data_IF_523800040763
#
_entry.id   IF_523800040763
#
_cell.length_a   1.000
_cell.length_b   1.000
_cell.length_c   1.000
_cell.angle_alpha   90.00
_cell.angle_beta   90.00
_cell.angle_gamma   90.00
#
_symmetry.space_group_name_H-M   'P 1'
#
loop_
_entity.id
_entity.type
_entity.pdbx_description
1 polymer ?
#
# COMPACT_ATOMS: atom_id res chain seq x y z
N UNK A 1 10.29 -6.09 13.88
CA UNK A 1 9.11 -5.86 13.09
C UNK A 1 9.50 -6.85 11.80
N UNK A 2 10.97 -7.28 11.67
CA UNK A 2 11.33 -8.29 10.78
C UNK A 2 10.92 -9.59 11.16
N UNK A 3 10.81 -10.17 12.25
CA UNK A 3 9.72 -11.67 12.69
C UNK A 3 8.51 -11.45 12.19
N UNK A 4 7.85 -10.20 12.20
CA UNK A 4 6.31 -9.94 11.64
C UNK A 4 6.13 -10.17 10.53
N UNK A 5 7.14 -9.72 9.86
CA UNK A 5 6.93 -9.73 8.50
C UNK A 5 7.46 -10.84 7.56
N UNK A 6 8.25 -11.72 8.08
CA UNK A 6 8.84 -13.29 8.19
C UNK A 6 7.41 -13.56 8.21
N UNK A 7 6.63 -14.11 9.37
CA UNK A 7 5.76 -14.32 9.88
C UNK A 7 4.77 -13.95 8.97
N UNK A 8 4.36 -12.96 8.25
CA UNK A 8 3.48 -12.24 7.65
C UNK A 8 3.60 -12.81 6.05
N UNK A 9 4.95 -13.11 5.32
CA UNK A 9 5.22 -13.92 4.33
C UNK A 9 4.94 -15.08 4.17
N UNK A 10 5.57 -16.29 5.15
CA UNK A 10 5.55 -17.25 5.19
C UNK A 10 3.77 -17.85 5.40
N UNK A 11 3.05 -17.02 6.03
CA UNK A 11 2.15 -17.18 7.14
C UNK A 11 0.99 -16.70 5.44
N UNK A 12 1.50 -15.91 4.60
CA UNK A 12 0.43 -15.42 3.86
C UNK A 12 0.55 -16.78 2.47
N UNK A 13 1.84 -17.16 2.07
CA UNK A 13 2.28 -18.15 1.30
C UNK A 13 1.61 -19.66 2.06
N UNK A 14 1.35 -19.36 3.22
CA UNK A 14 0.47 -20.91 3.56
C UNK A 14 -1.00 -20.78 3.27
N UNK A 15 -1.12 -20.00 3.82
CA UNK A 15 -2.91 -19.53 3.38
C UNK A 15 -3.25 -19.46 2.45
N UNK A 16 -2.59 -19.15 1.11
CA UNK A 16 -2.80 -19.18 -0.66
C UNK A 16 -2.41 -20.60 -0.42
N UNK A 17 -1.80 -21.66 0.16
CA UNK A 17 -1.89 -23.06 -0.47
C UNK A 17 -2.65 -24.20 0.28
N UNK A 18 -3.38 -23.39 1.16
CA UNK A 18 -4.07 -24.22 2.50
C UNK A 18 -3.81 -25.05 3.22
N UNK A 19 -2.57 -25.02 3.94
CA UNK A 19 -1.75 -25.67 4.67
C UNK A 19 -2.05 -25.25 6.24
N UNK A 20 -2.28 -26.23 6.83
CA UNK A 20 -2.67 -26.01 8.54
C UNK A 20 -1.92 -24.75 8.54
N UNK A 21 -2.64 -24.04 10.19
CA UNK A 21 -2.12 -22.88 10.61
C UNK A 21 -1.69 -21.88 9.80
N UNK A 22 -1.48 -21.76 8.55
CA UNK A 22 -1.55 -20.43 7.78
C UNK A 22 -2.17 -19.28 7.98
N UNK A 23 -3.25 -19.64 8.19
CA UNK A 23 -4.06 -18.11 8.34
C UNK A 23 -3.77 -17.57 9.86
N UNK A 24 -3.93 -18.37 10.49
CA UNK A 24 -3.26 -18.26 11.92
C UNK A 24 -1.90 -16.95 12.17
N UNK A 25 -0.81 -17.91 11.43
CA UNK A 25 0.35 -17.28 11.51
C UNK A 25 0.75 -16.01 10.62
N UNK A 26 -0.16 -16.03 9.57
CA UNK A 26 -0.82 -14.86 8.83
C UNK A 26 -1.25 -13.38 9.51
N UNK A 27 -2.45 -14.10 10.58
CA UNK A 27 -2.91 -12.98 11.23
C UNK A 27 -1.86 -12.56 12.41
N UNK A 28 -0.85 -13.28 13.27
CA UNK A 28 -0.31 -13.11 14.02
C UNK A 28 0.79 -12.04 13.76
N UNK A 29 1.17 -12.39 11.96
CA UNK A 29 2.32 -11.54 11.62
C UNK A 29 1.74 -10.15 10.85
N UNK A 30 0.60 -10.05 10.60
CA UNK A 30 0.21 -8.48 10.50
C UNK A 30 -0.48 -8.04 12.26
N UNK A 31 -0.37 -8.51 13.14
CA UNK A 31 -0.78 -7.89 14.75
C UNK A 31 0.72 -7.71 15.09
N UNK A 32 1.72 -8.42 14.72
CA UNK A 32 3.03 -8.49 15.20
C UNK A 32 3.33 -6.80 14.78
N UNK A 33 3.49 -6.95 13.02
CA UNK A 33 3.77 -5.68 12.53
C UNK A 33 2.81 -4.55 12.65
N UNK A 34 1.91 -4.23 13.13
CA UNK A 34 1.32 -3.34 13.47
C UNK A 34 1.35 -2.66 14.87
N UNK A 35 1.30 -3.89 16.00
CA UNK A 35 1.98 -3.39 17.21
C UNK A 35 3.60 -2.90 17.39
N UNK A 36 4.39 -3.19 16.43
CA UNK A 36 5.98 -2.86 16.44
C UNK A 36 5.35 -1.30 15.62
N UNK A 37 5.10 -1.16 14.66
CA UNK A 37 4.60 0.55 14.07
C UNK A 37 4.48 1.15 15.30
N UNK A 38 3.58 1.06 15.59
CA UNK A 38 2.81 1.69 16.87
C UNK A 38 3.89 1.98 17.92
N UNK A 39 4.76 0.87 18.54
CA UNK A 39 5.10 1.15 19.71
C UNK A 39 6.75 2.32 19.13
N UNK A 40 7.09 1.57 17.61
CA UNK A 40 7.91 2.60 17.31
C UNK A 40 7.91 3.91 17.23
N UNK A 41 6.61 4.12 16.30
CA UNK A 41 6.02 5.62 16.25
C UNK A 41 6.16 6.48 17.44
N UNK A 42 5.49 5.91 18.62
CA UNK A 42 5.48 6.02 20.25
C UNK A 42 7.13 6.83 20.43
N UNK A 43 7.78 5.79 20.01
CA UNK A 43 9.19 6.11 20.33
C UNK A 43 9.97 7.49 19.88
N UNK A 44 9.58 7.72 18.48
CA UNK A 44 10.26 8.47 17.71
C UNK A 44 9.41 9.58 18.18
N UNK A 45 7.98 9.85 18.44
CA UNK A 45 7.37 11.28 19.12
C UNK A 45 8.19 11.30 20.91
N UNK A 46 8.47 10.74 21.16
CA UNK A 46 8.97 10.74 22.78
C UNK A 46 10.60 11.34 22.65
N UNK A 47 11.17 10.94 21.40
CA UNK A 47 12.61 11.60 21.12
C UNK A 47 12.55 12.95 20.56
N UNK A 48 11.49 13.12 19.97
CA UNK A 48 11.20 14.69 19.58
C UNK A 48 10.97 15.33 20.05
N UNK A 49 9.84 15.04 20.81
CA UNK A 49 8.95 16.15 21.49
C UNK A 49 9.20 16.30 23.48
N UNK A 50 9.71 15.14 23.90
CA UNK A 50 10.52 15.43 25.29
C UNK A 50 11.75 15.38 24.97
N UNK A 51 12.41 14.58 24.31
CA UNK A 51 14.11 14.45 24.68
C UNK A 51 14.98 15.48 23.79
N UNK A 52 13.97 16.16 22.43
CA UNK A 52 14.50 17.33 22.01
C UNK A 52 15.69 17.23 20.98
N UNK A 53 15.81 15.60 20.85
CA UNK A 53 16.63 14.73 19.82
C UNK A 53 16.71 15.46 18.23
N UNK A 54 15.58 15.96 17.70
CA UNK A 54 15.25 16.51 16.53
C UNK A 54 15.98 17.67 16.06
N UNK A 55 17.58 18.18 16.09
CA UNK A 55 17.80 19.40 16.02
C UNK A 55 17.71 19.62 13.98
N UNK A 56 17.73 20.67 13.64
CA UNK A 56 17.53 21.24 12.30
C UNK A 56 17.68 19.90 11.23
N UNK A 57 19.32 19.82 10.95
CA UNK A 57 20.20 18.99 10.06
C UNK A 57 19.01 17.36 10.11
N UNK A 58 18.78 16.49 11.36
CA UNK A 58 17.93 15.70 11.53
C UNK A 58 16.38 15.69 10.94
N UNK A 59 15.79 16.92 11.10
CA UNK A 59 14.60 17.35 10.56
C UNK A 59 14.50 17.54 8.57
N UNK A 60 15.74 18.04 8.50
CA UNK A 60 16.34 18.11 6.95
C UNK A 60 15.92 16.32 6.45
N UNK A 61 16.98 15.70 7.10
CA UNK A 61 16.64 14.53 6.43
C UNK A 61 15.90 14.21 6.77
N UNK A 62 14.63 14.16 7.66
CA UNK A 62 13.52 13.43 7.92
C UNK A 62 12.67 13.78 6.76
N UNK A 63 12.32 15.48 6.36
CA UNK A 63 11.53 16.01 5.21
C UNK A 63 12.30 15.15 4.10
N UNK A 64 13.52 14.93 3.88
CA UNK A 64 13.99 14.64 2.57
C UNK A 64 13.88 12.93 2.14
N UNK A 65 14.05 12.02 3.30
CA UNK A 65 13.36 11.01 3.80
C UNK A 65 12.17 10.63 3.29
N UNK A 66 11.28 11.29 3.61
CA UNK A 66 9.85 11.24 3.47
C UNK A 66 9.40 11.59 1.81
N UNK A 67 10.57 12.41 1.24
CA UNK A 67 10.42 12.59 -0.28
C UNK A 67 10.63 11.12 -0.45
N UNK A 68 11.90 11.32 -0.41
CA UNK A 68 12.07 9.13 -0.98
C UNK A 68 10.98 8.39 -1.07
N UNK A 69 10.23 8.56 -0.05
CA UNK A 69 9.90 7.37 0.01
C UNK A 69 7.87 7.93 -0.51
N UNK A 70 8.03 8.54 -0.81
CA UNK A 70 6.85 9.26 -1.72
C UNK A 70 7.02 9.49 -3.24
N UNK A 71 8.00 9.56 -3.52
CA UNK A 71 8.64 8.84 -5.09
C UNK A 71 8.59 7.01 -5.10
N UNK A 72 9.15 6.59 -4.54
CA UNK A 72 9.19 5.28 -4.53
C UNK A 72 7.87 4.80 -5.01
N UNK A 73 6.64 5.07 -4.09
CA UNK A 73 5.29 4.94 -3.84
C UNK A 73 4.73 5.28 -4.93
N UNK A 74 4.97 6.65 -5.89
CA UNK A 74 4.57 7.11 -7.13
C UNK A 74 5.28 6.30 -8.30
N UNK A 75 5.97 5.35 -8.04
CA UNK A 75 6.67 4.47 -8.75
C UNK A 75 6.13 3.43 -9.10
N UNK A 76 6.38 2.78 -7.59
CA UNK A 76 5.28 1.66 -7.69
C UNK A 76 3.64 1.79 -8.02
N UNK A 77 2.66 2.80 -8.00
CA UNK A 77 1.43 3.31 -8.76
C UNK A 77 1.66 3.20 -9.88
N UNK A 78 2.72 3.89 -10.56
CA UNK A 78 3.02 3.97 -12.06
C UNK A 78 3.06 2.65 -12.71
N UNK A 79 3.26 1.67 -11.80
CA UNK A 79 3.67 0.16 -12.69
C UNK A 79 2.42 -0.73 -12.83
N UNK A 80 1.46 -0.12 -12.29
CA UNK A 80 -0.17 -0.43 -12.21
C UNK A 80 -0.84 0.43 -12.86
N UNK A 81 -0.27 1.60 -13.12
CA UNK A 81 -0.91 2.80 -14.55
C UNK A 81 -0.62 1.90 -15.89
N UNK A 82 1.34 1.58 -15.89
CA UNK A 82 1.18 1.46 -17.19
C UNK A 82 0.50 -0.30 -18.03
N UNK A 83 0.69 -0.65 -16.40
CA UNK A 83 -0.16 -2.54 -16.75
C UNK A 83 -1.71 -1.83 -17.32
N UNK A 84 -2.78 -1.02 -16.57
CA UNK A 84 -3.78 -0.88 -17.19
C UNK A 84 -3.65 -0.16 -18.57
N UNK A 85 -2.70 0.73 -19.08
CA UNK A 85 -2.62 1.56 -20.28
C UNK A 85 -2.28 0.16 -21.11
N UNK A 86 -1.79 -0.68 -21.01
CA UNK A 86 -1.22 -1.94 -21.92
C UNK A 86 -2.20 -2.40 -21.91
N UNK A 87 -2.61 -2.74 -21.35
CA UNK A 87 -3.86 -3.63 -21.17
C UNK A 87 -5.22 -3.13 -22.00
N UNK A 88 -5.61 -1.45 -21.75
CA UNK A 88 -7.04 -0.87 -22.68
C UNK A 88 -6.26 -0.43 -23.78
N UNK A 89 -5.36 -0.10 -24.21
CA UNK A 89 -5.10 0.69 -25.56
C UNK A 89 -4.50 -0.46 -26.45
N UNK A 90 -4.42 -1.65 -26.20
CA UNK A 90 -4.50 -2.75 -27.15
C UNK A 90 -4.90 -4.08 -26.60
N UNK A 91 -6.21 -4.34 -26.28
CA UNK A 91 -7.19 -5.20 -25.64
C UNK A 91 -6.64 -6.58 -26.44
N UNK A 92 -6.91 -7.75 -25.98
CA UNK A 92 -6.68 -8.95 -26.63
C UNK A 92 -7.73 -9.81 -27.44
N UNK A 93 -7.74 -9.93 -28.29
CA UNK A 93 -8.74 -10.75 -28.97
C UNK A 93 -9.42 -12.01 -27.88
N UNK A 94 -8.66 -12.56 -26.78
CA UNK A 94 -10.00 -13.12 -25.92
C UNK A 94 -10.88 -12.07 -25.41
N UNK A 95 -11.02 -11.07 -25.34
CA UNK A 95 -11.61 -10.58 -24.74
C UNK A 95 -13.17 -9.57 -25.50
N UNK A 96 -12.72 -9.92 -26.80
CA UNK A 96 -13.42 -9.46 -27.79
C UNK A 96 -12.65 -7.93 -28.60
N UNK A 97 -11.64 -7.56 -28.09
CA UNK A 97 -10.47 -6.59 -28.56
C UNK A 97 -11.68 -5.16 -28.92
N UNK A 98 -11.69 -5.40 -27.36
CA UNK A 98 -12.76 -3.42 -27.16
C UNK A 98 -12.37 -3.62 -26.05
N UNK A 99 -12.62 -2.56 -25.19
CA UNK A 99 -12.39 -1.95 -23.63
C UNK A 99 -13.49 -0.76 -23.78
N UNK A 100 -14.07 -1.00 -22.49
CA UNK A 100 -14.23 -2.12 -21.89
C UNK A 100 -14.58 -3.33 -22.35
N UNK A 101 -14.30 -4.49 -21.69
CA UNK A 101 -14.83 -5.94 -22.38
C UNK A 101 -15.79 -6.12 -21.79
N UNK A 102 -16.17 -6.53 -23.14
CA UNK A 102 -17.57 -6.51 -23.37
C UNK A 102 -18.72 -7.67 -22.17
N UNK A 103 -19.81 -7.44 -22.04
CA UNK A 103 -20.72 -7.93 -20.83
C UNK A 103 -19.97 -7.42 -19.68
N UNK A 104 -19.21 -6.21 -19.38
CA UNK A 104 -18.95 -5.81 -18.33
C UNK A 104 -19.77 -4.60 -18.06
N UNK A 105 -20.91 -4.16 -17.23
CA UNK A 105 -21.16 -3.09 -16.43
C UNK A 105 -19.97 -2.12 -16.01
N UNK A 106 -19.68 -0.97 -16.78
CA UNK A 106 -18.81 -0.36 -16.35
C UNK A 106 -19.66 0.95 -15.20
N UNK A 107 -18.81 1.23 -14.00
CA UNK A 107 -19.56 1.88 -13.04
C UNK A 107 -19.43 3.44 -13.58
N UNK A 108 -20.51 4.35 -13.14
CA UNK A 108 -20.87 5.71 -14.17
C UNK A 108 -19.56 6.82 -12.95
N UNK A 109 -18.75 7.42 -13.69
CA UNK A 109 -17.55 8.25 -13.09
C UNK A 109 -18.46 9.23 -12.55
N UNK A 110 -19.70 9.68 -12.47
CA UNK A 110 -20.52 11.11 -12.14
C UNK A 110 -20.85 10.68 -10.72
N UNK A 111 -21.11 8.95 -10.35
CA UNK A 111 -21.90 8.77 -9.22
C UNK A 111 -20.73 9.05 -8.13
N UNK A 112 -20.80 7.74 -7.24
CA UNK A 112 -19.87 7.48 -6.33
C UNK A 112 -18.26 7.93 -6.80
N UNK A 113 -17.75 7.67 -7.45
CA UNK A 113 -16.58 7.58 -7.90
C UNK A 113 -16.16 9.63 -7.66
N UNK A 114 -16.93 10.10 -8.68
CA UNK A 114 -16.88 11.81 -8.33
C UNK A 114 -17.33 12.16 -6.89
N UNK A 115 -18.30 11.70 -6.04
CA UNK A 115 -18.23 12.32 -4.34
C UNK A 115 -17.31 11.99 -4.18
N UNK A 116 -16.11 10.73 -4.37
CA UNK A 116 -14.75 10.66 -3.79
C UNK A 116 -13.96 11.61 -4.00
N UNK A 117 -13.83 12.12 -5.15
CA UNK A 117 -12.74 12.78 -5.58
C UNK A 117 -13.01 14.08 -4.95
N UNK A 118 -14.35 14.83 -5.00
CA UNK A 118 -15.02 15.94 -3.90
C UNK A 118 -13.97 16.10 -2.74
N UNK A 119 -14.32 14.74 -1.88
CA UNK A 119 -14.40 14.42 -0.91
C UNK A 119 -12.80 14.85 -0.72
N UNK A 120 -12.15 14.09 -1.19
CA UNK A 120 -10.45 14.08 -1.45
C UNK A 120 -10.01 15.57 -1.34
N UNK A 121 -10.74 16.47 -2.54
CA UNK A 121 -10.24 17.72 -2.18
C UNK A 121 -10.41 19.00 -1.46
N UNK A 122 -12.11 18.15 -0.62
CA UNK A 122 -12.14 19.44 0.60
C UNK A 122 -11.50 19.38 1.94
#
# INVERSE_FOLDING_TARGET
ASIGALSLTFGGGMFMHKYSGGGQLLCLGVVTVLYVMLTWWRDIIREASFEGQHTSAVQDGLRLGMILFIVSEVMFFFAFFWAFFTSSLAPVFNIGGVWPPAGLEVISPWGLPLLNTVLLLS
#
